data_IF_785311571818
#
_entry.id   IF_785311571818
#
_cell.length_a   1.000
_cell.length_b   1.000
_cell.length_c   1.000
_cell.angle_alpha   90.00
_cell.angle_beta   90.00
_cell.angle_gamma   90.00
#
_symmetry.space_group_name_H-M   'P 1'
#
loop_
_entity.id
_entity.type
_entity.pdbx_description
1 polymer ?
#
# COMPACT_ATOMS: atom_id res chain seq x y z
N UNK A 1 39.15 9.37 -20.45
CA UNK A 1 38.97 8.09 -20.02
C UNK A 1 38.30 7.50 -19.00
N UNK A 2 38.67 8.24 -17.95
CA UNK A 2 37.94 8.09 -16.50
C UNK A 2 36.37 8.09 -16.35
N UNK A 3 36.18 9.00 -17.01
CA UNK A 3 34.32 9.01 -16.66
C UNK A 3 33.73 7.71 -17.06
N UNK A 4 34.17 7.32 -18.50
CA UNK A 4 33.29 6.25 -18.73
C UNK A 4 33.59 5.14 -18.29
N UNK A 5 34.82 5.00 -17.66
CA UNK A 5 35.05 3.90 -16.83
C UNK A 5 34.19 3.37 -15.23
N UNK A 6 33.88 4.88 -14.89
CA UNK A 6 32.65 4.65 -13.44
C UNK A 6 31.44 4.81 -14.06
N UNK A 7 30.94 4.93 -15.05
CA UNK A 7 29.93 4.64 -15.58
C UNK A 7 29.45 2.84 -15.97
N UNK A 8 30.88 2.10 -17.11
CA UNK A 8 30.69 0.91 -16.32
C UNK A 8 30.42 0.23 -15.83
N UNK A 9 31.43 0.86 -14.03
CA UNK A 9 31.38 0.13 -13.02
C UNK A 9 29.56 0.19 -12.52
N UNK A 10 28.97 1.42 -12.15
CA UNK A 10 27.77 1.75 -11.76
C UNK A 10 26.66 0.42 -12.85
N UNK A 11 26.94 0.08 -13.86
CA UNK A 11 26.48 -0.84 -14.73
C UNK A 11 26.49 -2.26 -14.56
N UNK A 12 27.71 -2.84 -13.83
CA UNK A 12 28.08 -3.96 -13.11
C UNK A 12 27.39 -4.27 -12.42
N UNK A 13 26.38 -5.26 -12.62
CA UNK A 13 25.27 -6.46 -11.55
C UNK A 13 26.53 -6.41 -10.38
N UNK A 14 26.16 -6.64 -9.21
CA UNK A 14 26.62 -6.34 -7.58
C UNK A 14 26.89 -8.61 -7.60
N UNK A 15 28.25 -9.28 -7.37
CA UNK A 15 28.78 -10.05 -7.77
C UNK A 15 27.50 -10.61 -6.18
N UNK A 16 26.77 -11.19 -5.79
CA UNK A 16 25.76 -11.62 -5.47
C UNK A 16 25.10 -13.32 -5.32
N UNK A 17 25.01 -13.72 -4.11
CA UNK A 17 24.40 -15.40 -4.59
C UNK A 17 23.11 -15.13 -5.39
N UNK A 18 22.70 -16.39 -6.54
CA UNK A 18 21.41 -16.29 -6.40
C UNK A 18 20.53 -16.17 -5.44
N UNK A 19 20.65 -16.93 -4.36
CA UNK A 19 19.60 -16.71 -3.22
C UNK A 19 19.26 -15.33 -2.86
N UNK A 20 20.25 -14.04 -3.24
CA UNK A 20 19.57 -13.38 -2.69
C UNK A 20 18.68 -12.68 -3.95
N UNK A 21 19.24 -12.78 -5.34
CA UNK A 21 18.02 -12.11 -6.30
C UNK A 21 16.60 -13.18 -6.20
N UNK A 22 16.80 -14.37 -5.63
CA UNK A 22 15.27 -14.83 -5.70
C UNK A 22 14.51 -14.36 -4.20
N UNK A 23 15.25 -14.03 -3.18
CA UNK A 23 14.73 -13.13 -2.11
C UNK A 23 14.26 -11.71 -2.87
N UNK A 24 14.95 -11.81 -3.43
CA UNK A 24 14.63 -10.03 -4.20
C UNK A 24 13.78 -10.46 -4.77
N UNK A 25 13.36 -10.99 -5.78
CA UNK A 25 12.75 -11.11 -6.60
C UNK A 25 11.02 -11.69 -5.87
N UNK A 26 11.14 -12.51 -4.96
CA UNK A 26 10.12 -12.75 -4.08
C UNK A 26 9.56 -11.47 -3.16
N UNK A 27 10.10 -10.84 -2.93
CA UNK A 27 9.96 -9.35 -2.45
C UNK A 27 9.12 -7.93 -2.84
N UNK A 28 10.15 -8.21 -4.12
CA UNK A 28 9.16 -7.41 -5.61
C UNK A 28 7.76 -7.68 -5.80
N UNK A 29 8.19 -9.09 -5.70
CA UNK A 29 6.61 -9.43 -5.93
C UNK A 29 5.31 -9.31 -5.50
N UNK A 30 5.92 -9.18 -4.12
CA UNK A 30 5.07 -8.91 -2.87
C UNK A 30 4.60 -7.63 -2.77
N UNK A 31 5.26 -6.88 -3.11
CA UNK A 31 5.31 -5.53 -3.24
C UNK A 31 4.42 -4.99 -4.19
N UNK A 32 4.74 -5.77 -5.56
CA UNK A 32 4.14 -5.61 -6.43
C UNK A 32 2.31 -6.33 -6.17
N UNK A 33 2.29 -6.82 -5.85
CA UNK A 33 1.23 -7.55 -5.32
C UNK A 33 0.10 -6.70 -4.41
N UNK A 34 0.60 -6.32 -3.45
CA UNK A 34 0.19 -5.18 -2.56
C UNK A 34 -0.34 -4.07 -3.37
N UNK A 35 0.32 -3.61 -3.99
CA UNK A 35 0.25 -1.97 -4.93
C UNK A 35 -1.11 -2.77 -5.44
N UNK A 36 -0.97 -3.54 -6.63
CA UNK A 36 -2.39 -3.43 -7.45
C UNK A 36 -3.17 -3.70 -6.96
N UNK A 37 -3.35 -5.26 -5.66
CA UNK A 37 -4.48 -5.41 -5.22
C UNK A 37 -4.92 -4.30 -4.30
N UNK A 38 -3.92 -3.15 -3.98
CA UNK A 38 -4.71 -2.04 -2.89
C UNK A 38 -5.37 -1.36 -4.05
N UNK A 39 -4.90 -1.09 -5.39
CA UNK A 39 -5.46 -0.50 -6.29
C UNK A 39 -6.54 -0.56 -6.43
N UNK A 40 -7.35 -1.90 -7.00
CA UNK A 40 -7.95 -2.72 -7.15
C UNK A 40 -9.06 -2.67 -6.12
N UNK A 41 -8.53 -3.05 -5.00
CA UNK A 41 -9.82 -2.68 -3.72
C UNK A 41 -10.32 -1.53 -3.77
N UNK A 42 -9.70 -0.41 -3.34
CA UNK A 42 -9.59 0.85 -4.10
C UNK A 42 -10.71 1.40 -4.53
N UNK A 43 -10.23 1.01 -5.86
CA UNK A 43 -11.60 1.25 -7.43
C UNK A 43 -12.39 0.42 -7.23
N UNK A 44 -13.00 -1.18 -6.31
CA UNK A 44 -14.12 -1.51 -6.26
C UNK A 44 -15.03 -0.93 -4.88
N UNK A 45 -14.15 -0.39 -4.03
CA UNK A 45 -15.05 0.72 -3.02
C UNK A 45 -15.72 1.52 -4.22
N UNK A 46 -14.63 2.28 -4.55
CA UNK A 46 -15.23 4.09 -5.12
C UNK A 46 -16.70 3.22 -5.65
N UNK A 47 -16.46 2.02 -6.76
CA UNK A 47 -17.65 1.62 -7.53
C UNK A 47 -19.02 1.22 -6.79
N UNK A 48 -18.63 0.40 -5.88
CA UNK A 48 -19.73 0.06 -4.79
C UNK A 48 -20.47 1.42 -3.88
N UNK A 49 -19.44 2.63 -3.88
CA UNK A 49 -19.60 4.01 -2.58
C UNK A 49 -20.98 4.62 -3.64
N UNK A 50 -20.40 4.88 -5.38
CA UNK A 50 -21.38 5.24 -6.23
C UNK A 50 -22.54 4.76 -6.37
N UNK A 51 -22.88 3.28 -6.61
CA UNK A 51 -23.87 2.32 -6.42
C UNK A 51 -24.62 2.96 -5.57
N UNK A 52 -24.38 2.68 -4.18
CA UNK A 52 -25.14 3.48 -2.90
C UNK A 52 -25.44 4.36 -2.88
N UNK A 53 -24.53 5.60 -3.46
CA UNK A 53 -25.53 6.84 -3.79
C UNK A 53 -26.29 7.12 -4.58
N UNK A 54 -26.48 6.28 -5.65
CA UNK A 54 -27.35 6.34 -6.90
C UNK A 54 -28.36 5.57 -6.31
N UNK A 55 -28.46 4.22 -5.92
CA UNK A 55 -29.56 3.05 -5.52
C UNK A 55 -30.10 3.03 -4.18
N UNK A 56 -29.35 4.01 -3.06
CA UNK A 56 -30.23 3.76 -1.53
C UNK A 56 -30.10 2.46 -1.44
N UNK A 57 -29.43 1.47 -1.99
CA UNK A 57 -30.29 0.07 -1.73
C UNK A 57 -29.10 -0.75 -0.37
N UNK A 58 -29.57 -0.90 0.43
CA UNK A 58 -28.90 -1.52 1.99
C UNK A 58 -28.16 -2.80 2.12
N UNK A 59 -28.40 -3.67 0.90
CA UNK A 59 -27.38 -4.82 0.21
C UNK A 59 -26.25 -3.87 -0.25
N UNK A 60 -26.22 -3.21 -1.36
CA UNK A 60 -25.21 -2.25 -1.57
C UNK A 60 -24.08 -1.28 -0.46
N UNK A 61 -24.94 -0.83 0.72
CA UNK A 61 -24.34 -0.62 2.12
C UNK A 61 -23.74 -1.46 2.49
N UNK A 62 -24.02 -2.67 2.66
CA UNK A 62 -23.21 -3.92 3.30
C UNK A 62 -21.93 -4.15 2.22
N UNK A 63 -22.26 -4.18 1.19
CA UNK A 63 -20.76 -5.25 0.41
C UNK A 63 -20.19 -3.67 0.76
N UNK A 64 -20.45 -2.62 0.27
CA UNK A 64 -19.15 -1.40 0.90
C UNK A 64 -18.62 -1.46 1.89
N UNK A 65 -19.72 -1.47 3.18
CA UNK A 65 -18.64 -1.61 4.15
C UNK A 65 -18.08 -2.63 4.75
N UNK A 66 -17.72 -3.75 3.70
CA UNK A 66 -17.34 -5.08 3.94
C UNK A 66 -16.22 -5.09 3.10
N UNK A 67 -16.18 -4.63 1.98
CA UNK A 67 -14.83 -3.87 1.23
C UNK A 67 -13.89 -2.36 1.87
N UNK A 68 -14.42 -1.73 2.72
CA UNK A 68 -14.09 -1.00 3.38
C UNK A 68 -13.45 -1.88 4.61
N UNK A 69 -13.88 -2.75 5.59
CA UNK A 69 -13.33 -3.30 6.65
C UNK A 69 -12.19 -4.29 5.78
N UNK A 70 -12.03 -4.99 4.78
CA UNK A 70 -11.27 -5.72 4.10
C UNK A 70 -9.97 -4.29 4.01
N UNK A 71 -10.70 -3.93 3.39
CA UNK A 71 -9.37 -2.71 2.67
C UNK A 71 -8.47 -1.50 3.78
N UNK A 72 -9.36 -1.81 5.02
CA UNK A 72 -8.34 -1.60 6.42
C UNK A 72 -7.57 -2.06 7.04
N UNK A 73 -7.95 -3.67 6.88
CA UNK A 73 -7.33 -4.64 7.62
C UNK A 73 -6.10 -5.14 6.59
N UNK A 74 -6.01 -4.94 5.90
CA UNK A 74 -5.57 -5.71 4.70
C UNK A 74 -3.64 -4.37 4.76
N UNK A 75 -4.63 -3.29 4.17
CA UNK A 75 -3.55 -1.73 4.61
C UNK A 75 -3.05 -1.48 5.79
N UNK A 76 -3.91 -1.64 6.88
CA UNK A 76 -3.55 -1.80 8.23
C UNK A 76 -2.13 -2.94 8.04
N UNK A 77 -2.33 -3.76 8.02
CA UNK A 77 -1.56 -5.09 7.71
C UNK A 77 -0.10 -4.79 7.50
N UNK A 78 -0.18 -4.38 6.40
CA UNK A 78 0.99 -3.91 5.79
C UNK A 78 1.98 -2.91 5.68
N UNK A 79 0.89 -2.16 6.45
CA UNK A 79 1.85 -1.05 7.27
C UNK A 79 2.22 -0.89 8.40
N UNK A 80 1.96 -1.83 9.05
CA UNK A 80 2.61 -2.52 10.37
C UNK A 80 3.43 -3.13 10.13
N UNK A 81 3.64 -4.19 9.37
CA UNK A 81 4.57 -5.15 8.54
C UNK A 81 5.84 -4.08 8.34
N UNK A 82 5.03 -3.22 7.83
CA UNK A 82 6.56 -2.38 6.80
C UNK A 82 7.66 -1.30 8.24
N UNK A 83 6.54 -1.16 9.08
CA UNK A 83 6.75 -0.43 9.93
C UNK A 83 7.82 -1.23 11.12
N UNK A 84 7.37 -2.23 11.46
CA UNK A 84 7.66 -3.21 12.02
C UNK A 84 9.55 -3.86 11.82
N UNK A 85 9.45 -4.21 10.08
CA UNK A 85 10.84 -4.12 9.48
C UNK A 85 11.11 -3.32 9.74
N UNK A 86 11.11 -2.08 9.04
CA UNK A 86 11.97 -0.69 9.57
C UNK A 86 12.77 -0.67 11.13
N UNK A 87 11.63 -0.75 12.00
CA UNK A 87 12.57 -0.87 13.39
C UNK A 87 13.54 -2.20 13.56
N UNK A 88 13.16 -2.77 12.63
CA UNK A 88 14.42 -4.14 12.76
C UNK A 88 15.86 -3.42 12.12
N UNK A 89 15.48 -2.96 10.59
CA UNK A 89 16.60 -2.83 10.22
C UNK A 89 17.05 -1.36 10.82
N UNK A 90 16.61 -0.87 11.43
CA UNK A 90 17.53 0.88 12.09
C UNK A 90 17.97 0.03 13.19
N UNK A 91 17.40 -0.93 13.48
CA UNK A 91 18.10 -1.46 14.95
C UNK A 91 17.68 -0.71 16.42
N UNK A 92 16.54 0.27 16.29
CA UNK A 92 15.70 1.11 17.32
C UNK A 92 16.30 0.48 18.45
N UNK A 93 17.39 1.69 19.13
CA UNK A 93 17.41 1.48 20.75
C UNK A 93 16.21 1.22 21.76
N UNK A 94 16.03 -0.09 22.47
CA UNK A 94 15.02 0.02 23.15
C UNK A 94 13.97 0.74 23.85
N UNK A 95 14.74 1.80 23.94
CA UNK A 95 14.37 3.34 24.78
C UNK A 95 13.27 3.86 24.19
N UNK A 96 13.68 4.06 22.64
CA UNK A 96 12.90 4.55 21.46
C UNK A 96 12.35 3.51 20.74
N UNK A 97 12.03 2.14 20.90
CA UNK A 97 11.28 1.47 20.55
C UNK A 97 9.94 1.38 20.62
N UNK A 98 9.34 1.54 21.85
CA UNK A 98 8.16 1.41 22.54
C UNK A 98 7.24 2.56 22.08
N UNK A 99 7.85 3.89 21.86
CA UNK A 99 7.38 4.96 21.74
C UNK A 99 7.31 4.90 19.53
N UNK A 100 8.16 4.30 19.20
CA UNK A 100 8.01 4.03 17.60
C UNK A 100 6.43 2.85 17.53
N UNK A 101 6.73 2.08 18.22
CA UNK A 101 5.86 0.84 17.79
C UNK A 101 4.48 1.82 18.26
N UNK A 102 4.14 2.94 19.19
CA UNK A 102 3.38 3.74 19.30
C UNK A 102 2.90 4.24 18.52
N UNK A 103 3.67 4.71 17.74
CA UNK A 103 3.77 5.93 16.86
C UNK A 103 3.36 5.41 15.54
N UNK A 104 3.96 3.85 14.98
CA UNK A 104 3.34 3.27 14.03
C UNK A 104 1.97 2.50 14.01
N UNK A 105 1.55 1.77 15.52
CA UNK A 105 0.03 1.89 15.59
C UNK A 105 -0.68 3.22 15.15
N UNK A 106 -0.72 3.97 15.89
CA UNK A 106 -1.78 5.79 15.34
C UNK A 106 -1.59 5.83 13.66
N UNK A 107 -0.07 5.46 13.40
CA UNK A 107 -0.16 6.22 11.68
C UNK A 107 -0.83 4.64 10.99
N UNK A 108 -0.44 3.36 11.30
CA UNK A 108 -1.14 2.36 10.79
C UNK A 108 -2.98 2.84 10.57
N UNK A 109 -3.30 3.07 11.90
CA UNK A 109 -4.59 2.72 12.32
C UNK A 109 -5.44 4.56 11.28
N UNK A 110 -4.45 5.82 11.38
CA UNK A 110 -4.72 6.81 10.47
C UNK A 110 -4.89 6.41 9.24
N UNK A 111 -3.62 6.05 8.49
CA UNK A 111 -3.75 5.62 7.64
C UNK A 111 -4.73 4.44 6.79
N UNK A 112 -5.09 3.48 7.50
CA UNK A 112 -6.04 2.31 7.14
C UNK A 112 -7.68 3.05 6.78
N UNK A 113 -7.88 4.01 7.67
CA UNK A 113 -9.03 4.72 7.87
C UNK A 113 -9.31 5.40 6.45
N UNK A 114 -8.50 6.40 6.88
CA UNK A 114 -8.31 7.85 6.20
C UNK A 114 -8.05 7.63 4.38
N UNK A 115 -7.16 6.55 3.83
CA UNK A 115 -6.77 5.88 2.94
C UNK A 115 -7.76 5.78 1.94
N UNK A 116 -8.60 4.64 2.31
CA UNK A 116 -10.04 4.25 1.51
C UNK A 116 -10.94 5.26 1.55
N UNK A 117 -11.24 6.64 1.95
CA UNK A 117 -11.94 7.48 2.14
C UNK A 117 -11.42 8.21 1.02
N UNK A 118 -10.38 8.88 1.04
CA UNK A 118 -9.86 9.89 0.25
C UNK A 118 -9.41 9.34 -1.23
N UNK A 119 -9.19 8.07 -1.27
CA UNK A 119 -8.82 7.72 -2.29
C UNK A 119 -10.43 7.06 -3.71
N UNK A 120 -11.55 6.84 -2.46
CA UNK A 120 -12.74 6.77 -2.50
C UNK A 120 -13.34 8.06 -3.67
N UNK A 121 -12.68 9.18 -2.87
CA UNK A 121 -13.09 10.68 -3.44
C UNK A 121 -12.47 10.75 -4.78
N UNK A 122 -11.42 10.92 -4.85
CA UNK A 122 -10.86 10.93 -5.84
C UNK A 122 -10.73 9.47 -7.24
N UNK A 123 -11.02 8.77 -6.99
CA UNK A 123 -11.81 7.57 -8.11
C UNK A 123 -13.26 8.05 -8.43
N UNK A 124 -14.12 8.28 -7.62
CA UNK A 124 -14.89 8.74 -7.73
C UNK A 124 -15.04 9.92 -8.61
N UNK A 125 -14.05 11.11 -8.44
CA UNK A 125 -14.27 11.83 -9.54
C UNK A 125 -13.71 11.76 -10.72
N UNK A 126 -12.62 10.65 -10.83
CA UNK A 126 -12.05 10.24 -12.56
C UNK A 126 -13.09 9.89 -13.00
N UNK A 127 -14.11 8.70 -12.04
CA UNK A 127 -15.05 8.16 -12.54
C UNK A 127 -16.03 9.08 -13.22
N UNK A 128 -16.97 9.99 -12.57
CA UNK A 128 -17.80 11.02 -13.06
C UNK A 128 -17.36 11.87 -14.01
N UNK A 129 -15.97 12.01 -13.92
CA UNK A 129 -15.38 13.20 -15.23
C UNK A 129 -15.56 12.43 -16.43
N UNK A 130 -14.89 10.93 -16.23
CA UNK A 130 -15.15 9.73 -17.33
C UNK A 130 -16.35 9.65 -17.72
N UNK A 131 -17.50 9.65 -17.24
CA UNK A 131 -18.28 8.91 -17.75
C UNK A 131 -19.36 10.21 -18.26
N UNK A 132 -18.90 11.54 -17.77
CA UNK A 132 -19.19 12.95 -18.68
C UNK A 132 -19.57 13.01 -19.72
N UNK A 133 -18.36 12.21 -20.22
CA UNK A 133 -18.20 12.68 -21.73
C UNK A 133 -18.83 11.66 -22.59
#
# INVERSE_FOLDING_TARGET
>A
MMILFRMFRTLRDFDQPKSFFEQWLGNTKAVHEFIFVTIESLIIMSALQLAWQKSGSPAVLVLYLLAYGGAFLFIGTYIRYGLHAAAEHFELPARFREAFLWFSGVTSFVVSISLPYFFGLIVTQIIANSIMI
#
